data_IF_123722172751
#
_entry.id   IF_123722172751
#
_cell.length_a   1.000
_cell.length_b   1.000
_cell.length_c   1.000
_cell.angle_alpha   90.00
_cell.angle_beta   90.00
_cell.angle_gamma   90.00
#
_symmetry.space_group_name_H-M   'P 1'
#
loop_
_entity.id
_entity.type
_entity.pdbx_description
1 polymer ?
#
# COMPACT_ATOMS: atom_id res chain seq x y z
N UNK A 1 4.92 11.34 6.43
CA UNK A 1 5.65 10.45 5.54
C UNK A 1 7.19 10.86 5.36
N UNK A 2 7.73 10.24 5.68
CA UNK A 2 9.32 10.60 5.36
C UNK A 2 10.13 10.68 4.01
N UNK A 3 9.23 10.14 2.82
CA UNK A 3 10.08 10.44 1.35
C UNK A 3 9.03 9.67 0.34
N UNK A 4 9.29 10.86 -0.93
CA UNK A 4 8.54 10.17 -1.56
C UNK A 4 8.64 8.58 -2.25
N UNK A 5 7.53 7.83 -2.42
CA UNK A 5 8.02 6.69 -3.10
C UNK A 5 9.01 6.38 -4.33
N UNK A 6 9.69 6.09 -4.91
CA UNK A 6 10.54 5.53 -5.91
C UNK A 6 9.43 4.99 -6.95
N UNK A 7 9.20 4.06 -6.44
CA UNK A 7 7.97 3.20 -7.21
C UNK A 7 7.43 2.31 -6.00
N UNK A 8 5.96 1.79 -7.31
CA UNK A 8 4.83 1.23 -6.18
C UNK A 8 4.48 0.12 -7.05
N UNK A 9 4.40 -0.82 -5.76
CA UNK A 9 3.58 -1.85 -6.27
C UNK A 9 2.32 -2.24 -6.53
N UNK A 10 2.36 -2.75 -8.21
CA UNK A 10 0.93 -3.79 -8.46
C UNK A 10 0.58 -4.66 -8.20
N UNK A 11 0.09 -5.71 -7.12
CA UNK A 11 0.33 -6.52 -6.83
C UNK A 11 -0.80 -7.31 -7.34
N UNK A 12 -0.50 -8.87 -8.08
CA UNK A 12 -1.87 -9.89 -8.14
C UNK A 12 -2.34 -10.59 -7.74
N UNK A 13 -2.10 -10.71 -6.28
CA UNK A 13 -2.11 -11.51 -5.31
C UNK A 13 -4.05 -11.18 -5.17
N UNK A 14 -4.88 -12.41 -4.50
CA UNK A 14 -6.00 -12.68 -4.87
C UNK A 14 -6.92 -11.04 -4.25
N UNK A 15 -6.34 -10.39 -3.07
CA UNK A 15 -6.68 -9.33 -2.55
C UNK A 15 -6.68 -8.22 -3.08
N UNK A 16 -5.29 -7.88 -3.59
CA UNK A 16 -4.85 -7.01 -3.56
C UNK A 16 -5.29 -6.43 -5.20
N UNK A 17 -5.16 -7.35 -6.47
CA UNK A 17 -5.81 -7.38 -7.70
C UNK A 17 -7.18 -6.67 -7.49
N UNK A 18 -7.99 -7.39 -6.74
CA UNK A 18 -9.50 -7.06 -6.42
C UNK A 18 -9.73 -5.63 -6.12
N UNK A 19 -9.02 -4.85 -5.30
CA UNK A 19 -9.19 -3.63 -4.14
C UNK A 19 -8.00 -2.79 -5.33
N UNK A 20 -7.56 -2.92 -6.40
CA UNK A 20 -6.79 -2.17 -7.21
C UNK A 20 -5.41 -1.11 -6.36
N UNK A 21 -5.22 -1.94 -5.24
CA UNK A 21 -4.01 -0.85 -4.42
C UNK A 21 -3.02 -0.70 -5.40
N UNK A 22 -1.87 0.34 -5.19
CA UNK A 22 -0.96 0.91 -5.30
C UNK A 22 -0.27 0.25 -3.76
N UNK A 23 0.87 -0.28 -3.62
CA UNK A 23 1.65 -0.03 -2.30
C UNK A 23 2.85 0.77 -2.37
N UNK A 24 3.19 1.91 -2.03
CA UNK A 24 4.48 2.20 -1.59
C UNK A 24 5.16 1.68 -0.47
N UNK A 25 6.63 0.95 -0.18
CA UNK A 25 6.98 0.62 0.89
C UNK A 25 7.77 1.25 1.32
N UNK A 26 7.93 1.09 2.68
CA UNK A 26 8.75 1.38 3.53
C UNK A 26 9.14 1.03 4.48
N UNK A 27 10.22 0.98 5.25
CA UNK A 27 11.14 0.34 6.43
C UNK A 27 10.41 0.37 7.34
N UNK A 28 9.99 -0.77 8.27
CA UNK A 28 9.19 -0.47 9.83
C UNK A 28 9.63 0.78 10.66
N UNK A 29 10.93 0.91 10.32
CA UNK A 29 11.45 1.69 11.33
C UNK A 29 11.66 3.41 10.63
N UNK A 30 10.98 3.62 9.69
CA UNK A 30 11.05 4.69 8.96
C UNK A 30 10.37 5.85 9.56
N UNK A 31 9.14 5.42 10.53
CA UNK A 31 8.56 6.17 11.90
C UNK A 31 7.88 6.87 10.81
N UNK A 32 6.65 6.21 10.19
CA UNK A 32 5.43 6.21 9.38
C UNK A 32 4.49 6.12 10.67
N UNK A 33 3.46 7.02 10.32
CA UNK A 33 2.49 7.50 11.67
C UNK A 33 1.00 7.17 10.94
N UNK A 34 0.27 6.64 11.76
CA UNK A 34 -0.97 6.15 11.24
C UNK A 34 -1.62 6.45 12.27
N UNK A 35 -2.98 7.61 11.69
CA UNK A 35 -3.69 7.82 13.18
C UNK A 35 -5.13 7.46 12.70
N UNK A 36 -5.70 7.31 13.40
CA UNK A 36 -7.14 7.30 13.53
C UNK A 36 -7.40 5.96 14.06
N UNK A 37 -8.78 4.97 14.00
CA UNK A 37 -8.76 3.47 13.75
C UNK A 37 -9.03 3.25 12.50
N UNK A 38 -8.40 1.80 12.41
CA UNK A 38 -8.68 0.82 11.06
C UNK A 38 -8.83 -0.33 11.57
N UNK A 39 -9.91 -1.11 10.26
CA UNK A 39 -10.45 -2.66 10.59
C UNK A 39 -8.97 -3.16 10.02
N UNK A 40 -8.85 -4.21 10.07
CA UNK A 40 -7.78 -5.02 9.62
C UNK A 40 -8.47 -6.74 9.45
N UNK A 41 -7.81 -7.19 8.13
CA UNK A 41 -7.90 -8.31 7.43
C UNK A 41 -6.78 -9.18 7.30
N UNK A 42 -6.68 -10.02 8.04
CA UNK A 42 -5.91 -11.05 7.62
C UNK A 42 -5.81 -12.53 7.06
N UNK A 43 -5.38 -12.71 6.23
CA UNK A 43 -5.62 -13.53 5.22
C UNK A 43 -4.38 -14.38 4.57
N UNK A 44 -4.97 -15.52 4.17
CA UNK A 44 -3.37 -16.55 3.54
C UNK A 44 -2.37 -16.97 4.40
N UNK A 45 -1.24 -16.78 4.14
CA UNK A 45 -0.10 -17.20 5.01
C UNK A 45 -0.07 -16.78 6.62
N UNK A 46 -1.30 -15.79 6.42
CA UNK A 46 -0.77 -14.55 7.77
C UNK A 46 0.08 -14.30 8.30
N UNK A 47 0.43 -13.93 7.07
CA UNK A 47 2.38 -12.71 7.65
C UNK A 47 1.79 -11.24 7.29
N UNK A 48 1.29 -10.63 7.38
CA UNK A 48 0.96 -9.06 7.39
C UNK A 48 -1.00 -9.26 7.22
N UNK A 49 -1.25 -7.83 8.20
CA UNK A 49 -2.51 -7.24 8.02
C UNK A 49 -2.95 -6.66 7.38
N UNK A 50 -3.82 -6.13 6.56
CA UNK A 50 -4.21 -5.40 5.74
C UNK A 50 -5.07 -4.34 6.23
N UNK A 51 -5.18 -3.02 6.50
CA UNK A 51 -5.69 -2.36 7.45
C UNK A 51 -6.75 -1.49 6.16
N UNK A 52 -8.01 -1.27 6.67
CA UNK A 52 -8.97 0.04 5.49
C UNK A 52 -9.68 0.84 6.72
N UNK A 53 -10.16 1.90 6.27
CA UNK A 53 -10.45 2.85 6.93
C UNK A 53 -12.56 1.97 7.16
N UNK A 54 -12.76 1.96 8.70
CA UNK A 54 -14.29 1.27 8.55
C UNK A 54 -15.22 1.87 8.41
N UNK A 55 -15.33 3.17 7.87
CA UNK A 55 -16.25 3.75 7.85
C UNK A 55 -16.65 3.80 6.01
N UNK A 56 -15.25 4.17 5.21
CA UNK A 56 -15.10 4.32 3.87
C UNK A 56 -14.86 2.93 3.07
N UNK A 57 -14.12 1.87 4.15
CA UNK A 57 -13.30 0.83 3.42
C UNK A 57 -12.19 0.69 2.59
N UNK A 58 -11.96 2.16 2.87
CA UNK A 58 -10.81 2.02 2.20
C UNK A 58 -9.77 1.48 2.16
N UNK A 59 -8.91 0.98 1.75
CA UNK A 59 -7.71 0.28 2.29
C UNK A 59 -6.79 1.28 2.13
N UNK A 60 -5.65 0.93 3.26
CA UNK A 60 -4.97 2.59 3.90
C UNK A 60 -3.75 1.88 4.12
N UNK A 61 -3.46 0.81 4.21
CA UNK A 61 -1.58 0.33 4.74
C UNK A 61 -1.88 -1.28 5.20
N UNK A 62 -0.73 -1.76 4.88
CA UNK A 62 -0.31 -2.96 5.68
C UNK A 62 0.55 -3.15 6.56
N UNK A 63 0.77 -3.91 7.16
CA UNK A 63 1.97 -3.91 8.25
C UNK A 63 2.39 -5.38 8.72
N UNK A 64 3.58 -6.17 9.03
CA UNK A 64 3.79 -7.40 9.19
C UNK A 64 3.22 -7.66 11.25
N UNK A 65 2.60 -9.13 10.86
CA UNK A 65 2.33 -9.59 12.28
C UNK A 65 3.35 -10.85 12.62
N UNK A 66 4.52 -10.86 11.81
CA UNK A 66 5.67 -12.08 11.93
C UNK A 66 6.45 -11.15 11.94
N UNK A 67 7.60 -12.26 12.70
CA UNK A 67 8.77 -11.45 12.91
C UNK A 67 10.02 -11.72 11.26
N UNK A 68 10.64 -10.75 11.45
CA UNK A 68 11.87 -11.40 10.07
C UNK A 68 10.76 -10.47 8.89
N UNK A 69 9.74 -9.64 8.75
CA UNK A 69 9.64 -9.05 7.69
C UNK A 69 9.81 -7.04 8.24
N UNK A 70 10.33 -6.31 8.00
CA UNK A 70 10.41 -5.20 8.39
C UNK A 70 10.31 -4.02 7.54
N UNK A 71 9.02 -4.24 6.96
CA UNK A 71 8.79 -3.32 6.15
C UNK A 71 7.59 -3.10 6.07
N UNK A 72 6.74 -1.94 5.90
CA UNK A 72 5.21 -1.36 5.48
C UNK A 72 4.90 -0.72 4.51
N UNK A 73 3.70 -1.58 3.67
CA UNK A 73 2.84 -0.68 2.90
C UNK A 73 2.20 0.30 2.92
N UNK A 74 2.18 1.18 2.45
CA UNK A 74 0.72 2.58 1.80
C UNK A 74 0.33 2.05 1.25
N UNK A 75 -0.84 2.57 1.22
CA UNK A 75 -1.66 2.62 0.10
C UNK A 75 -1.13 4.02 -0.84
N UNK A 76 -0.81 3.67 -1.77
CA UNK A 76 0.03 5.27 -2.49
C UNK A 76 -1.64 6.09 -3.07
N UNK A 77 -2.37 5.30 -3.50
CA UNK A 77 -3.67 5.98 -3.95
C UNK A 77 -4.36 6.85 -3.26
N UNK A 78 -3.64 6.62 -1.83
CA UNK A 78 -4.35 7.49 -1.13
C UNK A 78 -3.12 9.54 -0.72
N UNK A 79 -2.48 9.44 -1.03
CA UNK A 79 -1.47 10.26 -0.68
C UNK A 79 -1.91 11.29 -1.56
N UNK A 80 -1.80 12.63 -0.52
CA UNK A 80 -1.76 13.45 -1.46
C UNK A 80 -1.04 14.14 -2.60
N UNK A 81 -2.18 14.65 -3.77
CA UNK A 81 -1.33 14.68 -5.06
C UNK A 81 -1.09 13.57 -6.14
N UNK A 82 -1.54 12.37 -5.71
CA UNK A 82 -2.01 11.66 -6.36
C UNK A 82 -3.13 11.90 -7.81
N UNK A 83 -3.06 11.60 -8.65
CA UNK A 83 -3.54 11.86 -9.72
C UNK A 83 -3.71 10.44 -10.80
N UNK A 84 -4.69 10.43 -11.53
CA UNK A 84 -4.77 9.65 -12.80
C UNK A 84 -4.74 10.38 -13.76
N UNK A 85 -3.85 10.42 -14.80
CA UNK A 85 -4.01 11.32 -16.53
C UNK A 85 -3.66 10.03 -17.47
N UNK A 86 -4.80 9.63 -17.78
CA UNK A 86 -4.58 8.22 -18.88
C UNK A 86 -4.36 7.53 -18.17
N UNK A 87 -3.52 6.43 -19.05
CA UNK A 87 -2.92 5.52 -18.37
C UNK A 87 -1.47 5.78 -17.47
N UNK A 88 -1.28 7.49 -17.43
CA UNK A 88 -0.14 7.37 -16.38
C UNK A 88 -0.57 8.16 -14.77
N UNK A 89 0.20 7.40 -13.69
CA UNK A 89 -0.11 7.92 -12.62
C UNK A 89 0.98 8.77 -12.14
N UNK A 90 0.57 9.61 -11.50
CA UNK A 90 1.45 11.20 -11.25
C UNK A 90 0.94 11.38 -9.54
N UNK A 91 2.39 11.75 -9.08
CA UNK A 91 2.03 12.16 -7.70
C UNK A 91 3.06 13.48 -7.96
N UNK A 92 1.89 14.50 -7.30
CA UNK A 92 2.70 16.10 -7.11
C UNK A 92 2.82 16.28 -8.64
N UNK A 93 2.73 15.89 -9.80
CA UNK A 93 2.77 16.21 -11.30
C UNK A 93 3.69 15.42 -11.52
N UNK A 94 4.53 14.32 -11.19
CA UNK A 94 5.37 14.03 -11.50
C UNK A 94 5.22 11.92 -11.73
N UNK A 95 5.47 11.94 -12.89
CA UNK A 95 5.46 10.21 -13.33
C UNK A 95 5.74 9.35 -12.00
N UNK A 96 5.13 8.36 -11.51
CA UNK A 96 5.29 7.38 -10.70
C UNK A 96 5.69 5.51 -11.52
N UNK A 97 6.68 5.44 -10.74
CA UNK A 97 7.12 4.57 -11.53
C UNK A 97 6.03 2.80 -10.81
N UNK A 98 5.31 2.70 -12.16
CA UNK A 98 4.72 1.03 -11.02
C UNK A 98 5.11 0.15 -11.64
N UNK A 99 5.40 -0.78 -10.59
CA UNK A 99 6.30 -2.33 -10.78
C UNK A 99 5.19 -3.46 -11.05
N UNK A 100 5.02 -4.14 -11.67
CA UNK A 100 4.14 -4.98 -11.32
C UNK A 100 4.48 -6.50 -10.62
N UNK A 101 3.72 -6.67 -9.76
CA UNK A 101 4.66 -7.69 -8.56
C UNK A 101 3.48 -9.29 -8.95
N UNK A 102 4.31 -10.13 -9.00
CA UNK A 102 3.95 -11.52 -9.08
C UNK A 102 3.79 -12.32 -7.79
N UNK A 103 2.37 -12.12 -7.44
CA UNK A 103 2.19 -12.78 -6.09
C UNK A 103 1.18 -13.83 -6.21
N UNK A 104 0.40 -13.96 -7.29
CA UNK A 104 -0.24 -14.96 -7.61
C UNK A 104 0.18 -16.34 -7.51
N UNK A 105 -0.33 -17.28 -6.11
CA UNK A 105 0.49 -18.17 -6.10
C UNK A 105 -0.64 -19.68 -5.80
#
# INVERSE_FOLDING_TARGET
MPSRPEWVGSCNCSICRRLGTLFAYYPAEAGIRIEGETARYVWGDRMISLHHCPTCGCPTHWEPIVEGIDKVGINARLLDGFAIDGPRYLLNGDELEVRYLDNAG
#
